data_IF_945324524845
#
_entry.id   IF_945324524845
#
_cell.length_a   1.000
_cell.length_b   1.000
_cell.length_c   1.000
_cell.angle_alpha   90.00
_cell.angle_beta   90.00
_cell.angle_gamma   90.00
#
_symmetry.space_group_name_H-M   'P 1'
#
loop_
_entity.id
_entity.type
_entity.pdbx_description
1 polymer ?
#
# COMPACT_ATOMS: atom_id res chain seq x y z
N UNK A 1 -3.81 -13.80 76.66
CA UNK A 1 -5.02 -13.35 76.52
C UNK A 1 -5.85 -13.80 75.06
N UNK A 2 -6.57 -14.61 74.59
CA UNK A 2 -6.89 -15.47 73.47
C UNK A 2 -8.26 -14.36 72.34
N UNK A 3 -8.04 -14.38 70.87
CA UNK A 3 -9.07 -14.56 69.95
C UNK A 3 -8.52 -14.92 68.90
N UNK A 4 -8.53 -16.17 68.15
CA UNK A 4 -9.26 -16.10 67.23
C UNK A 4 -9.51 -14.93 66.10
N UNK A 5 -9.81 -15.01 64.91
CA UNK A 5 -10.48 -14.39 63.79
C UNK A 5 -9.98 -16.07 62.47
N UNK A 6 -10.87 -16.80 61.92
CA UNK A 6 -10.50 -17.74 61.22
C UNK A 6 -10.74 -17.00 59.49
N UNK A 7 -10.53 -18.19 58.71
CA UNK A 7 -11.14 -17.87 57.18
C UNK A 7 -10.22 -17.24 56.49
N UNK A 8 -9.83 -17.66 55.02
CA UNK A 8 -10.23 -19.16 54.48
C UNK A 8 -9.49 -19.19 53.64
N UNK A 9 -9.06 -20.64 53.05
CA UNK A 9 -8.65 -21.20 52.01
C UNK A 9 -9.71 -20.81 50.56
N UNK A 10 -8.61 -20.02 49.72
CA UNK A 10 -9.47 -20.49 48.35
C UNK A 10 -8.38 -20.75 47.48
N UNK A 11 -7.86 -21.62 47.05
CA UNK A 11 -7.30 -22.14 45.82
C UNK A 11 -7.80 -21.45 44.71
N UNK A 12 -7.29 -20.16 44.20
CA UNK A 12 -7.84 -19.80 42.72
C UNK A 12 -6.72 -20.78 41.87
N UNK A 13 -6.45 -22.11 41.02
CA UNK A 13 -6.04 -22.49 40.38
C UNK A 13 -6.19 -21.61 38.91
N UNK A 14 -4.83 -20.82 38.51
CA UNK A 14 -5.06 -20.36 37.68
C UNK A 14 -4.23 -21.27 36.81
N UNK A 15 -4.79 -22.14 35.92
CA UNK A 15 -4.43 -22.65 34.60
C UNK A 15 -4.11 -21.79 33.65
N UNK A 16 -2.26 -21.44 33.36
CA UNK A 16 -1.87 -21.13 32.73
C UNK A 16 -2.31 -21.35 31.29
N UNK A 17 -2.87 -20.74 30.55
CA UNK A 17 -3.23 -20.74 29.13
C UNK A 17 -1.48 -20.28 28.88
N UNK A 18 -0.31 -20.90 28.30
CA UNK A 18 0.18 -20.72 27.38
C UNK A 18 0.05 -20.17 26.12
N UNK A 19 0.22 -18.59 26.04
CA UNK A 19 -0.50 -18.06 25.28
C UNK A 19 0.93 -18.11 24.43
N UNK A 20 0.21 -19.58 23.31
CA UNK A 20 1.21 -19.81 22.23
C UNK A 20 0.94 -18.57 21.35
N UNK A 21 2.88 -18.61 21.07
CA UNK A 21 3.32 -17.12 20.54
C UNK A 21 2.49 -17.74 19.01
N UNK A 22 2.07 -16.68 18.64
CA UNK A 22 1.14 -16.19 17.15
C UNK A 22 2.86 -16.10 16.31
N UNK A 23 3.41 -16.52 15.79
CA UNK A 23 4.60 -16.77 14.98
C UNK A 23 3.83 -15.70 14.09
N UNK A 24 4.50 -14.13 13.70
CA UNK A 24 3.62 -13.41 12.95
C UNK A 24 5.06 -14.02 12.30
N UNK A 25 5.57 -14.42 10.85
CA UNK A 25 6.40 -14.82 10.42
C UNK A 25 6.60 -13.11 9.70
N UNK A 26 7.92 -12.79 10.19
CA UNK A 26 8.64 -11.79 9.68
C UNK A 26 9.39 -12.17 8.57
N UNK A 27 8.40 -12.58 7.67
CA UNK A 27 9.98 -13.02 6.02
C UNK A 27 9.11 -12.36 5.19
N UNK A 28 9.92 -11.25 4.22
CA UNK A 28 9.58 -10.26 3.63
C UNK A 28 8.84 -11.18 1.96
N UNK A 29 8.00 -11.36 1.28
CA UNK A 29 7.17 -11.50 0.33
C UNK A 29 7.90 -12.76 -0.48
N UNK A 30 7.89 -13.82 -0.11
CA UNK A 30 8.89 -14.52 -1.17
C UNK A 30 8.13 -14.62 -2.01
N UNK A 31 8.90 -14.93 -3.34
CA UNK A 31 7.88 -15.08 -4.63
C UNK A 31 7.76 -16.66 -5.21
N UNK A 32 6.68 -17.38 -5.18
CA UNK A 32 6.15 -18.13 -5.73
C UNK A 32 6.62 -18.99 -7.64
N UNK A 33 7.36 -19.60 -7.15
CA UNK A 33 7.53 -20.70 -8.50
C UNK A 33 7.31 -21.83 -8.87
N UNK A 34 6.27 -21.83 -9.88
CA UNK A 34 5.35 -22.97 -10.36
C UNK A 34 6.11 -23.25 -11.66
N UNK A 35 5.98 -24.55 -11.23
CA UNK A 35 7.09 -26.09 -12.27
C UNK A 35 5.30 -26.23 -12.88
N UNK A 36 5.57 -26.10 -14.29
CA UNK A 36 4.60 -26.63 -15.01
C UNK A 36 5.15 -28.57 -15.87
N UNK A 37 3.95 -28.42 -16.19
CA UNK A 37 4.04 -30.22 -16.56
C UNK A 37 4.71 -30.03 -17.79
N UNK A 38 4.59 -28.81 -19.06
CA UNK A 38 5.65 -28.41 -19.98
C UNK A 38 6.61 -28.48 -20.18
N UNK A 39 7.52 -28.46 -18.74
CA UNK A 39 8.66 -28.27 -18.42
C UNK A 39 9.00 -26.73 -18.00
N UNK A 40 7.90 -25.82 -18.22
CA UNK A 40 8.28 -24.29 -18.22
C UNK A 40 8.22 -24.02 -16.74
N UNK A 41 8.94 -23.29 -16.25
CA UNK A 41 8.68 -22.15 -15.05
C UNK A 41 8.17 -20.89 -15.09
N UNK A 42 7.30 -20.53 -14.60
CA UNK A 42 6.35 -19.00 -14.43
C UNK A 42 7.16 -19.04 -12.99
N UNK A 43 7.55 -17.89 -12.60
CA UNK A 43 7.91 -17.13 -11.62
C UNK A 43 7.03 -15.76 -11.44
N UNK A 44 6.60 -15.50 -10.31
CA UNK A 44 5.41 -14.76 -9.83
C UNK A 44 4.80 -14.67 -8.40
N UNK A 45 3.83 -14.68 -8.09
CA UNK A 45 3.16 -14.61 -6.74
C UNK A 45 1.89 -15.18 -7.06
N UNK A 46 1.19 -16.35 -6.13
CA UNK A 46 0.47 -17.28 -5.86
C UNK A 46 -0.86 -15.91 -5.19
N UNK A 47 -2.25 -15.29 -6.50
CA UNK A 47 -2.92 -14.29 -5.95
C UNK A 47 -4.06 -15.34 -5.00
N UNK A 48 -4.70 -16.62 -5.48
CA UNK A 48 -5.27 -17.48 -4.89
C UNK A 48 -5.03 -18.75 -5.27
N UNK A 49 -5.35 -19.72 -4.62
CA UNK A 49 -4.64 -20.84 -4.60
C UNK A 49 -6.39 -21.90 -4.45
N UNK A 50 -6.78 -22.43 -5.26
CA UNK A 50 -8.28 -22.86 -5.42
C UNK A 50 -7.70 -24.51 -5.67
N UNK A 51 -8.78 -25.70 -5.65
CA UNK A 51 -8.82 -26.94 -5.99
C UNK A 51 -8.40 -26.58 -7.75
N UNK A 52 -8.83 -26.60 -8.34
CA UNK A 52 -8.59 -26.11 -9.74
C UNK A 52 -7.65 -25.59 -10.51
N UNK A 53 -7.30 -24.32 -9.93
CA UNK A 53 -6.44 -23.54 -10.40
C UNK A 53 -5.54 -22.70 -9.35
N UNK A 54 -4.55 -22.01 -10.17
CA UNK A 54 -3.71 -21.05 -8.84
C UNK A 54 -3.76 -19.84 -10.34
N UNK A 55 -4.49 -18.30 -9.47
CA UNK A 55 -4.23 -17.25 -9.79
C UNK A 55 -2.74 -16.56 -9.76
N UNK A 56 -2.09 -16.45 -10.58
CA UNK A 56 -0.67 -16.27 -10.85
C UNK A 56 -0.53 -15.02 -11.43
N UNK A 57 -0.18 -13.95 -10.54
CA UNK A 57 0.55 -13.00 -10.83
C UNK A 57 1.86 -12.92 -11.14
N UNK A 58 2.31 -12.31 -12.80
CA UNK A 58 3.74 -12.10 -13.19
C UNK A 58 3.85 -11.11 -13.67
N UNK A 59 5.39 -10.56 -13.70
CA UNK A 59 5.77 -8.99 -14.18
C UNK A 59 4.69 -8.87 -15.47
N UNK A 60 4.10 -9.48 -16.31
CA UNK A 60 3.51 -8.68 -17.62
C UNK A 60 2.12 -9.49 -17.18
N UNK A 61 1.64 -9.59 -15.89
CA UNK A 61 0.34 -9.65 -15.32
C UNK A 61 -0.60 -10.64 -14.73
N UNK A 62 -1.38 -11.24 -14.84
CA UNK A 62 -2.11 -12.06 -14.01
C UNK A 62 -2.53 -13.30 -15.08
N UNK A 63 -2.49 -14.30 -14.77
CA UNK A 63 -2.82 -15.72 -15.34
C UNK A 63 -3.45 -16.71 -14.29
N UNK A 64 -4.86 -17.00 -14.96
CA UNK A 64 -5.05 -18.20 -14.28
C UNK A 64 -4.94 -19.36 -15.19
N UNK A 65 -4.02 -20.19 -13.94
CA UNK A 65 -3.22 -21.53 -14.24
C UNK A 65 -4.12 -23.00 -13.97
N UNK A 66 -4.52 -23.68 -15.00
CA UNK A 66 -5.19 -24.64 -14.25
C UNK A 66 -3.85 -25.48 -13.46
N UNK A 67 -5.08 -25.94 -12.62
CA UNK A 67 -3.63 -27.19 -11.10
C UNK A 67 -3.63 -28.31 -12.10
N UNK A 68 -4.26 -29.13 -13.27
CA UNK A 68 -3.63 -30.19 -14.20
C UNK A 68 -2.56 -29.61 -15.01
N UNK A 69 -2.24 -28.29 -15.07
CA UNK A 69 -1.23 -27.81 -16.10
C UNK A 69 0.25 -27.57 -14.89
N UNK A 70 -0.20 -27.81 -13.86
CA UNK A 70 0.59 -27.61 -12.67
C UNK A 70 1.33 -28.66 -12.55
N UNK A 71 3.05 -28.98 -12.46
CA UNK A 71 3.61 -30.01 -11.43
C UNK A 71 3.76 -29.48 -10.18
N UNK A 72 4.25 -28.68 -10.19
CA UNK A 72 4.60 -28.33 -8.59
C UNK A 72 4.98 -26.94 -7.80
N UNK A 73 4.52 -26.80 -6.92
CA UNK A 73 4.61 -25.06 -6.51
C UNK A 73 5.58 -25.09 -6.07
N UNK A 74 6.35 -24.20 -5.72
CA UNK A 74 7.95 -24.20 -4.94
C UNK A 74 8.01 -22.89 -4.33
N UNK A 75 7.91 -22.54 -2.73
CA UNK A 75 7.64 -20.90 -1.95
C UNK A 75 9.29 -21.14 -1.70
N UNK A 76 10.41 -20.62 -2.55
CA UNK A 76 11.41 -20.54 -2.13
C UNK A 76 12.03 -19.51 -2.04
N UNK A 77 13.08 -18.80 -1.46
CA UNK A 77 12.99 -17.65 -1.03
C UNK A 77 14.41 -17.02 -2.40
N UNK A 78 13.32 -16.35 -3.11
CA UNK A 78 14.63 -16.18 -4.70
C UNK A 78 14.66 -14.38 -4.14
N UNK A 79 15.66 -13.79 -4.36
CA UNK A 79 16.44 -12.53 -4.57
C UNK A 79 16.32 -12.03 -5.27
N UNK A 80 16.30 -12.47 -6.38
CA UNK A 80 16.16 -11.92 -8.24
C UNK A 80 14.47 -11.90 -8.42
N UNK A 81 13.45 -11.89 -7.69
CA UNK A 81 12.16 -11.26 -8.01
C UNK A 81 11.68 -10.10 -7.56
N UNK A 82 11.07 -9.45 -8.51
CA UNK A 82 11.02 -8.09 -8.43
C UNK A 82 9.71 -7.82 -7.42
N UNK A 83 8.81 -8.54 -6.97
CA UNK A 83 8.11 -8.15 -6.09
C UNK A 83 7.94 -8.68 -4.38
N UNK A 84 9.66 -9.26 -4.31
CA UNK A 84 10.10 -9.02 -3.30
C UNK A 84 11.73 -8.52 -2.72
N UNK A 85 11.83 -7.51 -3.53
CA UNK A 85 12.71 -6.51 -3.36
C UNK A 85 12.71 -6.04 -1.66
N UNK A 86 13.58 -6.64 -0.52
CA UNK A 86 14.16 -5.74 0.52
C UNK A 86 14.25 -4.72 0.09
N UNK A 87 13.64 -3.30 0.39
CA UNK A 87 14.08 -2.35 0.59
C UNK A 87 15.64 -2.09 1.29
N UNK A 88 16.47 -1.45 -0.27
CA UNK A 88 17.87 -1.41 0.17
C UNK A 88 17.90 0.13 1.51
N UNK A 89 19.35 -0.04 2.18
CA UNK A 89 19.10 0.99 3.10
C UNK A 89 18.52 2.41 2.44
N UNK A 90 17.82 3.54 2.81
CA UNK A 90 17.57 4.64 2.30
C UNK A 90 16.80 4.78 1.44
N UNK A 91 16.12 3.17 0.94
CA UNK A 91 15.17 3.25 -0.55
C UNK A 91 13.67 2.96 0.05
N UNK A 92 13.11 3.17 -0.89
CA UNK A 92 11.76 2.96 -0.64
C UNK A 92 11.31 2.12 -1.62
N UNK A 93 10.00 1.23 -1.27
CA UNK A 93 9.99 -0.05 -1.72
C UNK A 93 9.03 0.12 -2.95
N UNK A 94 9.42 -0.25 -4.22
CA UNK A 94 8.32 -0.04 -4.82
C UNK A 94 7.08 -0.16 -5.20
N UNK A 95 6.03 0.10 -6.10
CA UNK A 95 4.36 0.21 -5.47
C UNK A 95 3.91 -0.94 -5.47
N UNK A 96 4.66 -2.15 -6.43
CA UNK A 96 3.71 -3.24 -5.63
C UNK A 96 4.07 -4.06 -4.86
N UNK A 97 5.05 -3.76 -4.44
CA UNK A 97 5.76 -4.37 -2.76
C UNK A 97 4.44 -3.74 -1.50
N UNK A 98 4.63 -2.46 -1.39
CA UNK A 98 3.31 -1.78 -0.93
C UNK A 98 1.88 -2.52 -1.45
N UNK A 99 1.65 -2.24 -2.93
CA UNK A 99 0.56 -2.82 -2.93
C UNK A 99 -0.22 -4.02 -2.70
N UNK A 100 1.10 -4.87 -2.62
CA UNK A 100 1.41 -6.39 -1.93
C UNK A 100 0.89 -6.34 -0.81
N UNK A 101 1.43 -5.72 0.02
CA UNK A 101 1.45 -5.75 1.59
C UNK A 101 0.16 -5.41 1.73
N UNK A 102 0.07 -4.11 1.27
CA UNK A 102 -2.02 -4.25 1.49
C UNK A 102 -3.03 -5.21 1.10
N UNK A 103 -2.39 -5.83 0.52
CA UNK A 103 -3.38 -7.00 -0.23
C UNK A 103 -3.64 -7.89 1.05
N UNK A 104 -2.33 -8.04 1.88
CA UNK A 104 -1.97 -9.53 2.65
C UNK A 104 -2.52 -8.88 4.19
N UNK A 105 -2.87 -7.45 4.38
CA UNK A 105 -3.47 -6.60 5.60
C UNK A 105 -4.82 -6.94 5.65
N UNK A 106 -5.19 -7.31 7.12
CA UNK A 106 -6.93 -7.98 7.16
C UNK A 106 -7.21 -6.35 7.20
N UNK A 107 -7.09 -5.51 7.91
CA UNK A 107 -7.95 -4.31 7.45
C UNK A 107 -8.11 -3.28 6.16
N UNK A 108 -7.18 -4.08 5.15
CA UNK A 108 -7.52 -3.27 3.70
C UNK A 108 -8.18 -4.25 3.06
N UNK A 109 -9.51 -3.89 2.70
CA UNK A 109 -10.19 -4.68 1.68
C UNK A 109 -10.63 -4.51 0.67
N UNK A 110 -10.23 -3.19 0.39
CA UNK A 110 -9.98 -2.49 -1.56
C UNK A 110 -8.91 -1.74 -1.77
N UNK A 111 -8.48 -1.64 -2.79
CA UNK A 111 -7.27 -0.82 -3.07
C UNK A 111 -7.54 -1.00 -5.07
N UNK A 112 -7.95 0.90 -5.22
CA UNK A 112 -8.74 1.30 -6.60
C UNK A 112 -7.49 2.76 -7.17
N UNK A 113 -7.40 2.14 -7.95
CA UNK A 113 -6.21 3.89 -8.49
C UNK A 113 -7.18 4.47 -9.01
N UNK A 114 -7.20 5.52 -8.46
CA UNK A 114 -7.88 7.00 -8.74
C UNK A 114 -7.12 8.11 -10.07
N UNK A 115 -7.78 8.92 -10.28
CA UNK A 115 -7.33 10.46 -10.85
C UNK A 115 -6.53 10.97 -9.90
N UNK A 116 -4.93 11.10 -10.03
CA UNK A 116 -4.25 12.35 -9.36
C UNK A 116 -4.35 13.59 -9.19
N UNK A 117 -4.76 14.46 -8.01
CA UNK A 117 -4.96 15.40 -8.23
C UNK A 117 -4.07 16.28 -8.31
N UNK A 118 -3.48 17.83 -9.07
CA UNK A 118 -2.83 18.55 -9.26
C UNK A 118 -2.31 19.14 -7.80
N UNK A 119 -0.98 18.40 -7.16
CA UNK A 119 -0.25 19.09 -6.47
C UNK A 119 0.39 20.71 -6.17
N UNK A 120 -0.20 21.91 -5.99
CA UNK A 120 -0.12 23.12 -6.36
C UNK A 120 0.78 23.71 -5.04
N UNK A 121 1.46 23.01 -4.31
CA UNK A 121 2.47 23.29 -3.49
C UNK A 121 3.48 22.88 -2.24
N UNK A 122 4.13 22.44 -1.85
CA UNK A 122 5.14 21.98 -1.26
C UNK A 122 6.08 21.11 -2.08
N UNK A 123 6.69 20.00 -1.42
CA UNK A 123 8.36 19.53 -1.72
C UNK A 123 8.01 18.80 -2.91
N UNK A 124 6.54 18.08 -2.72
CA UNK A 124 5.60 17.21 -4.13
C UNK A 124 5.22 17.90 -5.33
N UNK A 125 5.33 19.08 -5.21
CA UNK A 125 4.90 20.34 -6.45
C UNK A 125 5.65 19.72 -7.94
N UNK A 126 4.32 19.46 -8.80
CA UNK A 126 4.95 18.88 -10.16
C UNK A 126 5.53 18.25 -10.26
N UNK A 127 5.74 16.77 -9.29
CA UNK A 127 6.21 15.28 -9.33
C UNK A 127 5.29 14.46 -9.63
N UNK A 128 4.83 13.81 -10.53
CA UNK A 128 4.23 12.85 -11.17
C UNK A 128 3.88 11.89 -10.00
N UNK A 129 2.77 11.46 -10.54
CA UNK A 129 2.39 10.07 -9.45
C UNK A 129 1.05 9.28 -9.61
N UNK A 130 1.47 8.53 -9.23
CA UNK A 130 0.24 7.39 -8.73
C UNK A 130 -1.04 7.30 -8.08
N UNK A 131 -1.98 7.47 -7.97
CA UNK A 131 -3.05 7.67 -6.13
C UNK A 131 -3.81 6.51 -6.69
N UNK A 132 -3.94 6.08 -4.98
CA UNK A 132 -5.28 4.96 -5.15
C UNK A 132 -5.77 5.47 -3.84
N UNK A 133 -7.46 4.37 -4.11
CA UNK A 133 -7.99 4.81 -3.21
C UNK A 133 -8.16 3.62 -2.20
N UNK A 134 -7.94 3.64 -0.92
CA UNK A 134 -7.68 2.20 0.11
C UNK A 134 -8.92 2.50 0.85
N UNK A 135 -10.19 1.54 0.79
CA UNK A 135 -11.13 1.04 1.75
C UNK A 135 -12.15 2.55 1.56
N UNK A 136 -12.26 2.60 -0.36
CA UNK A 136 -13.01 3.75 0.41
C UNK A 136 -12.81 5.47 0.46
N UNK A 137 -11.87 5.46 0.82
CA UNK A 137 -11.08 6.30 2.25
C UNK A 137 -9.96 7.00 2.19
N UNK A 138 -9.17 6.21 2.21
CA UNK A 138 -7.85 6.34 2.08
C UNK A 138 -7.30 6.79 1.19
N UNK A 139 -5.87 7.26 1.16
CA UNK A 139 -5.20 7.52 -0.07
C UNK A 139 -3.98 7.22 -0.10
N UNK A 140 -3.11 6.40 -1.05
CA UNK A 140 -1.98 6.38 -0.70
C UNK A 140 -1.53 6.52 -2.48
N UNK A 141 -0.65 7.40 -2.21
CA UNK A 141 0.01 8.24 -3.66
C UNK A 141 1.64 8.04 -3.57
N UNK A 142 1.79 7.61 -4.81
CA UNK A 142 3.40 6.58 -4.92
C UNK A 142 3.95 7.89 -6.22
N UNK A 143 4.74 8.78 -5.73
CA UNK A 143 5.56 9.94 -6.68
C UNK A 143 6.70 9.74 -7.30
N UNK A 144 6.91 9.97 -8.47
CA UNK A 144 8.39 9.64 -9.56
C UNK A 144 7.68 8.30 -10.03
N UNK A 145 9.02 7.60 -10.61
CA UNK A 145 9.14 6.49 -10.85
C UNK A 145 8.41 5.38 -10.35
N UNK A 146 7.18 4.95 -10.39
CA UNK A 146 6.34 3.93 -9.86
C UNK A 146 7.55 2.51 -8.93
N UNK A 147 8.49 1.98 -9.89
CA UNK A 147 8.82 1.03 -9.23
C UNK A 147 10.56 1.57 -8.56
N UNK A 148 11.01 3.12 -8.68
CA UNK A 148 12.02 3.05 -7.47
C UNK A 148 11.06 4.72 -7.33
N UNK A 149 10.15 4.44 -6.50
CA UNK A 149 9.28 6.07 -6.29
C UNK A 149 10.64 7.02 -5.26
N UNK A 150 10.08 8.37 -5.22
CA UNK A 150 11.12 9.54 -4.70
C UNK A 150 10.35 9.30 -3.38
N UNK A 151 8.67 9.54 -3.38
CA UNK A 151 7.97 9.60 -2.03
C UNK A 151 6.72 8.52 -2.20
N UNK A 152 6.58 8.40 -0.62
CA UNK A 152 5.46 7.44 -0.73
C UNK A 152 4.63 8.34 0.18
N UNK A 153 3.07 8.30 0.31
CA UNK A 153 2.49 9.09 1.36
C UNK A 153 0.98 8.67 0.92
N UNK A 154 0.66 8.48 2.51
CA UNK A 154 -0.24 8.14 3.16
C UNK A 154 -1.50 9.12 3.58
N UNK A 155 -2.47 9.43 2.81
CA UNK A 155 -3.23 9.73 4.11
C UNK A 155 -5.16 9.90 4.24
N UNK A 156 -6.11 10.53 4.82
CA UNK A 156 -6.80 10.46 4.61
C UNK A 156 -8.02 11.67 5.42
N UNK A 157 -8.87 11.52 4.44
CA UNK A 157 -9.69 13.55 4.67
C UNK A 157 -11.12 13.16 5.84
N UNK A 158 -11.49 14.64 5.92
CA UNK A 158 -12.31 14.28 6.86
C UNK A 158 -12.27 14.13 8.45
N UNK A 159 -13.30 13.53 8.94
CA UNK A 159 -13.34 13.19 10.49
C UNK A 159 -12.79 11.94 10.90
N UNK A 160 -12.40 11.43 10.09
CA UNK A 160 -11.94 9.80 9.87
C UNK A 160 -10.13 10.30 10.12
N UNK A 161 -9.65 11.33 9.75
CA UNK A 161 -8.58 11.98 9.11
C UNK A 161 -7.90 12.47 10.97
N UNK A 162 -8.92 12.13 12.04
CA UNK A 162 -8.16 12.30 13.57
C UNK A 162 -8.51 11.23 14.32
N UNK A 163 -8.42 9.76 13.35
CA UNK A 163 -8.58 8.47 14.19
C UNK A 163 -7.12 7.93 14.16
N UNK A 164 -6.62 8.21 15.45
CA UNK A 164 -5.63 7.63 16.14
C UNK A 164 -5.29 6.36 15.53
N UNK A 165 -6.35 5.51 15.27
CA UNK A 165 -6.26 4.00 14.95
C UNK A 165 -5.91 4.14 13.69
N UNK A 166 -6.32 4.53 12.67
CA UNK A 166 -5.82 4.51 11.18
C UNK A 166 -4.24 5.89 11.27
N UNK A 167 -4.01 6.28 12.62
CA UNK A 167 -2.64 7.09 11.96
C UNK A 167 -1.64 5.95 12.68
N UNK A 168 -1.80 4.99 13.42
CA UNK A 168 -1.44 3.85 13.89
C UNK A 168 -0.75 3.04 12.79
N UNK A 169 -1.88 2.94 12.46
CA UNK A 169 -2.15 1.17 11.10
C UNK A 169 -0.89 1.92 10.40
N UNK A 170 -1.25 3.37 9.92
CA UNK A 170 -0.31 3.83 8.51
C UNK A 170 1.36 3.82 9.21
N UNK A 171 1.38 4.05 10.47
CA UNK A 171 2.44 3.95 10.73
C UNK A 171 3.07 3.09 10.77
N UNK A 172 2.67 1.70 11.52
CA UNK A 172 2.97 0.46 11.43
C UNK A 172 3.43 0.17 10.17
N UNK A 173 2.41 0.21 8.91
CA UNK A 173 3.04 -0.26 7.33
C UNK A 173 4.01 0.58 6.86
N UNK A 174 3.93 1.77 7.21
CA UNK A 174 5.71 2.28 6.81
C UNK A 174 6.30 2.22 7.63
N UNK A 175 6.73 1.89 8.49
CA UNK A 175 7.30 0.93 9.75
C UNK A 175 7.96 -0.15 9.23
N UNK A 176 7.29 -1.43 8.36
CA UNK A 176 7.21 -2.52 8.34
C UNK A 176 8.27 -2.40 6.55
N UNK A 177 8.27 -1.64 6.28
CA UNK A 177 9.00 -0.72 4.40
C UNK A 177 10.10 -0.07 5.43
N UNK A 178 10.51 -0.03 6.58
CA UNK A 178 12.17 0.71 6.88
C UNK A 178 13.45 0.23 7.09
N UNK A 179 14.22 0.10 6.76
CA UNK A 179 15.51 -0.89 7.00
C UNK A 179 15.86 -0.56 8.42
N UNK A 180 16.25 0.39 9.17
CA UNK A 180 16.90 0.66 10.26
C UNK A 180 15.58 1.18 11.26
N UNK A 181 16.24 0.62 12.59
CA UNK A 181 15.85 1.15 14.14
C UNK A 181 15.75 2.93 13.55
N UNK A 182 16.88 3.73 13.28
CA UNK A 182 16.71 5.24 13.53
C UNK A 182 15.49 5.57 12.50
N UNK A 183 15.45 5.05 11.33
CA UNK A 183 14.44 5.57 10.54
C UNK A 183 12.84 5.21 11.26
N UNK A 184 12.74 4.33 11.41
CA UNK A 184 11.98 3.55 12.72
C UNK A 184 11.66 4.78 13.46
N UNK A 185 12.46 5.05 14.21
CA UNK A 185 12.32 5.95 15.37
C UNK A 185 11.86 7.55 14.96
N UNK A 186 12.71 7.88 13.48
CA UNK A 186 11.89 8.91 13.46
C UNK A 186 10.84 9.20 12.72
N UNK A 187 10.06 7.87 12.50
CA UNK A 187 8.52 7.84 11.52
C UNK A 187 7.62 7.97 13.16
N UNK A 188 8.05 7.17 14.08
CA UNK A 188 7.32 7.16 14.96
C UNK A 188 7.53 8.43 16.23
N UNK A 189 8.47 9.38 15.98
CA UNK A 189 8.61 10.37 16.69
C UNK A 189 7.79 11.80 15.92
N UNK A 190 7.48 11.62 14.91
CA UNK A 190 6.38 12.59 14.16
C UNK A 190 5.10 13.19 14.89
N UNK A 191 5.41 14.11 14.93
CA UNK A 191 3.69 14.63 15.97
C UNK A 191 2.96 14.84 14.73
N UNK A 192 1.84 14.15 15.39
CA UNK A 192 0.57 14.51 14.26
C UNK A 192 -0.30 15.73 14.18
N UNK A 193 0.32 17.11 15.16
CA UNK A 193 0.05 18.32 14.44
C UNK A 193 0.82 18.99 13.29
N UNK A 194 1.89 18.01 12.67
CA UNK A 194 2.63 18.28 11.95
C UNK A 194 4.14 18.60 12.41
N UNK A 195 5.16 17.42 11.27
CA UNK A 195 6.27 17.88 11.68
C UNK A 195 7.32 17.51 10.82
N UNK A 196 8.63 17.73 10.21
CA UNK A 196 9.39 16.52 9.29
C UNK A 196 10.35 16.46 10.87
N UNK A 197 10.78 14.98 10.25
CA UNK A 197 12.19 14.56 10.57
C UNK A 197 13.00 13.76 9.53
N UNK A 198 13.97 13.26 10.06
CA UNK A 198 15.43 12.77 8.78
C UNK A 198 16.05 11.76 9.50
N UNK A 199 16.10 10.54 8.99
CA UNK A 199 17.18 9.60 8.89
C UNK A 199 17.32 9.24 7.55
N UNK A 200 19.06 9.23 8.21
CA UNK A 200 20.06 8.61 6.99
C UNK A 200 19.35 9.06 5.10
N UNK A 201 18.97 8.81 4.06
CA UNK A 201 18.60 9.99 3.15
C UNK A 201 17.10 10.07 3.24
N UNK A 202 16.43 9.15 4.02
CA UNK A 202 15.01 9.68 4.01
C UNK A 202 14.49 10.74 5.10
N UNK A 203 13.39 11.46 4.87
CA UNK A 203 12.80 12.30 5.20
C UNK A 203 11.08 12.08 5.54
N UNK A 204 11.00 12.23 6.44
CA UNK A 204 9.25 12.22 7.26
C UNK A 204 8.84 12.55 7.29
N UNK A 205 7.83 13.15 6.89
CA UNK A 205 6.24 14.51 7.39
C UNK A 205 5.55 13.61 7.60
N UNK A 206 4.72 14.58 8.54
CA UNK A 206 2.90 14.55 8.77
C UNK A 206 2.81 16.36 8.06
N UNK A 207 1.93 16.06 7.02
CA UNK A 207 0.92 17.27 7.29
C UNK A 207 -0.56 17.26 7.71
N UNK A 208 -1.08 18.57 8.34
CA UNK A 208 -2.07 18.43 9.58
C UNK A 208 -3.35 18.87 8.39
N UNK A 209 -4.77 18.61 8.76
CA UNK A 209 -5.49 18.58 7.49
C UNK A 209 -5.55 20.51 7.57
N UNK A 210 -4.82 21.03 8.33
CA UNK A 210 -5.05 22.74 8.70
C UNK A 210 -3.92 23.05 7.99
N UNK A 211 -3.45 22.67 7.37
CA UNK A 211 -1.56 23.04 6.58
C UNK A 211 -2.23 23.14 5.18
N UNK A 212 -1.38 24.26 4.83
CA UNK A 212 -1.80 24.41 3.85
C UNK A 212 -1.49 23.84 2.35
N UNK A 213 -2.13 23.28 0.91
CA UNK A 213 -2.27 22.14 0.59
C UNK A 213 -2.76 20.73 0.65
N UNK A 214 -3.06 20.68 1.82
CA UNK A 214 -3.83 19.36 2.75
C UNK A 214 -4.63 18.72 2.26
N UNK A 215 -5.55 20.09 1.52
CA UNK A 215 -6.95 20.12 1.26
C UNK A 215 -7.87 19.38 2.64
N UNK A 216 -8.07 19.60 3.52
CA UNK A 216 -8.24 18.84 4.77
C UNK A 216 -8.29 17.46 5.14
N UNK A 217 -7.05 17.22 4.26
CA UNK A 217 -6.72 15.87 4.63
C UNK A 217 -5.27 15.76 5.72
N UNK A 218 -5.61 14.75 6.82
CA UNK A 218 -4.05 14.68 7.48
C UNK A 218 -3.00 13.54 6.50
N UNK A 219 -2.52 13.79 6.29
CA UNK A 219 -1.48 13.50 5.61
C UNK A 219 0.08 13.10 6.27
N UNK A 220 0.68 11.59 6.03
CA UNK A 220 1.95 11.22 6.71
C UNK A 220 2.58 10.40 5.40
N UNK A 221 4.15 11.17 5.42
CA UNK A 221 5.19 10.95 4.20
C UNK A 221 6.67 10.11 4.43
N UNK A 222 7.09 9.57 3.39
CA UNK A 222 8.18 9.16 3.22
C UNK A 222 8.82 9.25 1.97
N UNK A 223 9.89 10.48 2.29
CA UNK A 223 10.24 10.68 0.48
C UNK A 223 12.04 10.45 0.80
N UNK A 224 12.84 10.74 0.22
CA UNK A 224 14.20 10.80 -0.72
C UNK A 224 14.05 12.17 -1.43
N UNK A 225 15.03 13.32 -0.10
CA UNK A 225 14.88 14.73 -0.54
C UNK A 225 16.39 14.85 -1.68
N UNK A 226 16.74 14.21 -2.00
CA UNK A 226 17.73 14.29 -2.61
C UNK A 226 17.78 13.93 -4.05
N UNK A 227 16.32 13.55 -4.70
CA UNK A 227 16.02 12.96 -6.21
C UNK A 227 14.50 13.57 -6.10
N UNK A 228 13.93 14.28 -5.53
CA UNK A 228 12.82 15.01 -5.80
C UNK A 228 13.25 16.26 -6.63
N UNK A 229 14.03 16.93 -7.22
CA UNK A 229 14.74 17.87 -8.18
C UNK A 229 14.31 17.01 -9.52
N UNK A 230 15.02 15.92 -9.45
CA UNK A 230 14.89 14.89 -10.82
C UNK A 230 13.54 14.71 -11.04
N UNK A 231 12.95 13.93 -10.32
CA UNK A 231 11.17 13.59 -10.51
C UNK A 231 10.29 14.69 -10.99
N UNK A 232 10.61 16.08 -10.52
CA UNK A 232 9.63 16.76 -11.21
C UNK A 232 9.92 16.98 -12.21
N UNK A 233 8.56 17.64 -12.98
CA UNK A 233 8.52 17.90 -14.81
C UNK A 233 7.81 19.43 -14.74
N UNK A 234 7.68 20.13 -16.41
CA UNK A 234 7.29 20.92 -16.23
C UNK A 234 5.71 21.26 -15.91
N UNK A 235 5.00 22.54 -15.67
CA UNK A 235 3.45 22.32 -15.32
C UNK A 235 2.61 21.57 -16.80
N UNK A 236 2.92 21.76 -18.02
CA UNK A 236 2.48 21.38 -18.85
C UNK A 236 1.97 19.88 -19.25
N UNK A 237 3.55 19.68 -18.58
CA UNK A 237 3.28 18.06 -18.54
C UNK A 237 2.71 17.65 -17.54
N UNK A 238 2.82 17.96 -15.83
CA UNK A 238 1.86 17.86 -14.45
C UNK A 238 0.43 17.55 -14.98
N UNK A 239 -0.12 18.65 -15.55
CA UNK A 239 -1.40 19.02 -16.17
C UNK A 239 -2.00 17.81 -17.28
N UNK A 240 -1.13 17.05 -17.43
CA UNK A 240 -1.51 16.18 -18.21
C UNK A 240 -2.04 14.69 -17.58
N UNK A 241 -1.34 14.33 -16.87
CA UNK A 241 -1.27 13.33 -15.64
C UNK A 241 -1.84 13.57 -14.50
N UNK A 242 -2.92 14.74 -14.47
CA UNK A 242 -3.19 15.20 -12.79
C UNK A 242 -4.45 16.12 -13.33
N UNK A 243 -5.46 15.89 -12.14
CA UNK A 243 -6.68 16.76 -12.59
C UNK A 243 -6.80 17.99 -11.20
N UNK A 244 -7.87 18.92 -11.23
CA UNK A 244 -8.08 19.50 -10.07
C UNK A 244 -8.69 18.71 -8.84
N UNK A 245 -8.38 19.32 -7.53
CA UNK A 245 -8.91 18.12 -6.70
C UNK A 245 -10.57 18.47 -7.02
N UNK A 246 -10.99 19.78 -6.99
CA UNK A 246 -12.65 19.44 -7.05
C UNK A 246 -12.88 18.77 -8.08
N UNK A 247 -11.86 17.92 -9.17
CA UNK A 247 -13.07 17.32 -10.23
C UNK A 247 -13.07 16.03 -10.16
N UNK A 248 -12.22 15.52 -8.57
CA UNK A 248 -12.08 14.46 -8.07
C UNK A 248 -12.60 13.81 -7.01
N UNK A 249 -12.45 15.20 -5.88
CA UNK A 249 -12.81 15.18 -4.91
C UNK A 249 -14.00 16.29 -4.63
N UNK A 250 -15.12 15.65 -3.55
CA UNK A 250 -16.43 16.49 -2.84
C UNK A 250 -15.00 17.53 -2.16
N UNK A 251 -15.65 18.78 -1.61
CA UNK A 251 -15.30 19.49 -0.60
C UNK A 251 -14.64 18.83 0.72
N UNK A 252 -15.71 17.87 1.12
CA UNK A 252 -15.41 16.91 2.22
C UNK A 252 -14.34 15.84 1.87
N UNK A 253 -13.50 15.79 0.86
CA UNK A 253 -12.23 15.07 0.31
C UNK A 253 -12.96 13.55 0.30
N UNK A 254 -14.24 13.29 -0.03
CA UNK A 254 -14.61 12.16 -0.55
C UNK A 254 -14.69 12.16 -2.28
N UNK A 255 -14.86 11.27 -2.72
CA UNK A 255 -14.35 11.28 -4.30
C UNK A 255 -15.83 11.25 -5.03
N UNK A 256 -16.17 12.38 -5.93
CA UNK A 256 -16.67 12.52 -6.66
C UNK A 256 -17.27 11.46 -7.47
N UNK A 257 -18.97 11.09 -7.23
CA UNK A 257 -19.60 10.07 -8.16
C UNK A 257 -19.58 10.35 -9.88
N UNK A 258 -18.60 11.03 -10.01
CA UNK A 258 -18.78 11.79 -11.97
C UNK A 258 -18.93 10.30 -12.37
N UNK A 259 -19.46 9.85 -13.48
CA UNK A 259 -20.03 9.29 -14.12
C UNK A 259 -18.76 8.05 -14.35
N UNK A 260 -18.30 6.74 -13.90
CA UNK A 260 -17.34 6.15 -13.59
C UNK A 260 -16.74 5.95 -15.11
N UNK A 261 -17.63 6.39 -16.34
CA UNK A 261 -17.19 6.48 -17.87
C UNK A 261 -16.02 7.45 -18.19
N UNK A 262 -16.04 8.36 -17.44
CA UNK A 262 -14.94 9.62 -17.50
C UNK A 262 -13.56 9.53 -17.06
N UNK A 263 -14.38 9.04 -15.63
CA UNK A 263 -12.46 8.72 -14.67
C UNK A 263 -12.36 7.36 -15.46
N UNK A 264 -12.83 6.29 -15.77
CA UNK A 264 -12.21 4.90 -16.29
C UNK A 264 -11.80 5.09 -17.85
N UNK A 265 -12.34 6.03 -19.11
CA UNK A 265 -11.55 6.66 -20.09
C UNK A 265 -10.42 6.66 -19.71
N UNK A 266 -10.09 8.16 -18.65
CA UNK A 266 -9.06 8.96 -18.52
C UNK A 266 -8.19 7.95 -17.77
N UNK A 267 -8.45 7.25 -16.87
CA UNK A 267 -7.49 6.04 -16.36
C UNK A 267 -6.87 5.14 -17.44
N UNK A 268 -7.99 4.66 -18.53
CA UNK A 268 -7.84 3.79 -19.06
C UNK A 268 -6.37 4.00 -20.33
N UNK A 269 -6.79 5.27 -20.33
CA UNK A 269 -5.37 6.41 -21.21
C UNK A 269 -3.94 6.67 -20.22
N UNK A 270 -3.97 7.01 -18.92
CA UNK A 270 -2.98 7.45 -17.93
C UNK A 270 -2.47 5.62 -18.19
N UNK A 271 -3.04 4.62 -17.76
CA UNK A 271 -2.23 3.15 -17.42
C UNK A 271 -1.91 2.95 -18.99
N UNK A 272 -2.40 3.17 -19.85
CA UNK A 272 -1.68 3.43 -21.52
C UNK A 272 -0.43 3.74 -21.53
N UNK A 273 -0.22 4.95 -20.69
CA UNK A 273 1.30 5.26 -20.62
C UNK A 273 2.48 5.34 -20.02
N UNK A 274 1.83 4.36 -18.67
CA UNK A 274 2.41 3.24 -17.67
C UNK A 274 3.47 2.26 -18.54
N UNK A 275 5.09 2.59 -18.37
CA UNK A 275 5.23 1.76 -18.47
C UNK A 275 4.97 0.34 -19.05
N UNK A 276 5.22 -0.73 -20.01
CA UNK A 276 5.07 -1.82 -19.88
C UNK A 276 4.71 -2.84 -19.52
N UNK A 277 5.87 -2.94 -18.45
CA UNK A 277 5.87 -4.06 -17.19
C UNK A 277 4.80 -3.75 -16.11
N UNK A 278 4.15 -2.73 -15.83
CA UNK A 278 3.06 -2.25 -14.87
C UNK A 278 1.99 -3.05 -15.55
N UNK A 279 1.77 -4.26 -14.77
CA UNK A 279 0.44 -4.64 -15.06
C UNK A 279 -0.90 -3.77 -15.10
N UNK A 280 -1.57 -4.01 -15.81
CA UNK A 280 -3.11 -2.96 -16.19
C UNK A 280 -3.81 -3.22 -15.05
N UNK A 281 -3.38 -3.16 -13.83
CA UNK A 281 -4.12 -3.58 -12.85
C UNK A 281 -4.96 -2.19 -12.17
N UNK A 282 -6.04 -2.02 -11.96
CA UNK A 282 -6.85 -1.07 -11.28
C UNK A 282 -6.60 -1.15 -9.94
N UNK A 283 -6.55 -2.52 -9.34
CA UNK A 283 -6.54 -2.42 -8.18
C UNK A 283 -6.94 -3.80 -7.45
N UNK A 284 -7.25 -3.98 -6.33
CA UNK A 284 -7.67 -5.21 -6.05
C UNK A 284 -9.34 -5.05 -5.01
N UNK A 285 -10.68 -6.26 -4.36
CA UNK A 285 -11.26 -5.77 -3.57
C UNK A 285 -11.15 -7.21 -3.18
N UNK A 286 -11.57 -7.41 -1.85
CA UNK A 286 -12.54 -8.21 -0.99
C UNK A 286 -14.48 -8.29 -1.14
N UNK A 287 -14.82 -9.28 -1.56
CA UNK A 287 -16.62 -9.25 -1.29
C UNK A 287 -17.02 -9.71 0.16
N UNK A 288 -18.13 -9.78 0.29
CA UNK A 288 -18.34 -9.76 1.78
C UNK A 288 -18.23 -11.25 2.57
N UNK A 289 -17.74 -12.36 1.28
CA UNK A 289 -17.45 -13.54 1.57
C UNK A 289 -16.09 -13.73 2.04
N UNK A 290 -14.88 -12.43 1.82
CA UNK A 290 -13.57 -12.36 2.14
C UNK A 290 -12.75 -12.84 0.77
N UNK A 291 -13.91 -13.26 -0.35
CA UNK A 291 -13.34 -13.66 -1.94
C UNK A 291 -12.39 -12.47 -2.19
N UNK A 292 -10.76 -12.62 -2.54
CA UNK A 292 -10.42 -11.62 -3.39
C UNK A 292 -10.48 -11.81 -4.60
N UNK A 293 -10.28 -10.79 -5.75
CA UNK A 293 -10.85 -10.02 -6.55
C UNK A 293 -9.83 -8.80 -6.96
N UNK A 294 -9.59 -9.01 -8.11
CA UNK A 294 -8.85 -8.12 -9.31
C UNK A 294 -9.57 -7.24 -9.82
N UNK A 295 -9.45 -6.19 -9.56
CA UNK A 295 -10.03 -5.08 -10.40
C UNK A 295 -9.19 -4.78 -11.30
N UNK A 296 -9.63 -5.04 -12.94
CA UNK A 296 -8.74 -4.49 -14.26
C UNK A 296 -9.04 -3.33 -14.96
N UNK A 297 -8.30 -2.92 -16.01
CA UNK A 297 -9.03 -1.38 -16.79
C UNK A 297 -9.43 -2.65 -17.98
N UNK A 298 -10.49 -2.73 -18.27
CA UNK A 298 -10.96 -3.42 -19.56
C UNK A 298 -10.96 -2.51 -20.81
N UNK A 299 -9.56 -2.55 -21.70
CA UNK A 299 -9.52 -1.96 -22.92
C UNK A 299 -10.43 -1.63 -23.84
N UNK A 300 -11.68 -2.83 -23.46
CA UNK A 300 -12.83 -2.76 -24.27
C UNK A 300 -14.15 -2.43 -22.96
N UNK A 301 -14.33 -1.41 -23.54
CA UNK A 301 -15.91 -1.27 -22.71
C UNK A 301 -17.14 -2.36 -23.31
N UNK A 302 -17.88 -2.81 -22.58
CA UNK A 302 -19.13 -2.83 -22.47
C UNK A 302 -19.71 -2.48 -21.41
#
# INVERSE_FOLDING_TARGET
>A
MTAIRRAGILAAAFAGLAALPLHASNQPGIPDQLEMKDGRSLRGMILKNSADSVLFQTRDGEVVIPKSSIRRIREEADQDVYLAQVTGRGKLPSWQAIVHDFRDHDTVWRVELIPPVAVQSGEFKNIPYTSFLVNKQGRMNIYGDPDNPVAIEFGIYGKRGRSSRYHQIVREFLAGHLYSRKEIAALYSLSLAGDTHRAGNLAFKITPPTAPGANGGWWIAVYDPSRLASARVGEAEYAKVTRPFSEVNNADGTLRQLSSALWDNWLVAAVRQLPAHIPKIRGFYRDENGVFHVMRLDPQGT
#
